data_IF_193309551037
#
_entry.id   IF_193309551037
#
_cell.length_a   1.000
_cell.length_b   1.000
_cell.length_c   1.000
_cell.angle_alpha   90.00
_cell.angle_beta   90.00
_cell.angle_gamma   90.00
#
_symmetry.space_group_name_H-M   'P 1'
#
loop_
_entity.id
_entity.type
_entity.pdbx_description
1 polymer ?
#
# COMPACT_ATOMS: atom_id res chain seq x y z
N UNK A 1 5.61 16.65 12.41
CA UNK A 1 6.07 17.00 10.88
C UNK A 1 5.28 16.33 10.11
N UNK A 2 5.02 17.08 8.63
CA UNK A 2 4.31 15.94 8.15
C UNK A 2 4.68 14.78 7.78
N UNK A 3 4.00 13.73 8.02
CA UNK A 3 4.21 12.45 7.53
C UNK A 3 4.30 12.58 6.17
N UNK A 4 5.49 12.34 5.31
CA UNK A 4 5.74 12.11 3.68
C UNK A 4 4.70 11.22 4.06
N UNK A 5 3.43 10.98 2.98
CA UNK A 5 2.33 10.49 2.65
C UNK A 5 3.19 9.58 1.79
N UNK A 6 2.98 8.16 2.00
CA UNK A 6 3.77 6.98 1.04
C UNK A 6 2.39 6.90 -0.12
N UNK A 7 3.42 6.19 -1.30
CA UNK A 7 2.88 6.70 -2.50
C UNK A 7 1.52 5.29 -2.59
N UNK A 8 2.07 4.39 -1.47
CA UNK A 8 1.14 3.26 -1.23
C UNK A 8 -0.46 3.88 -0.55
N UNK A 9 -0.04 4.55 0.15
CA UNK A 9 -1.16 5.37 1.04
C UNK A 9 -2.56 6.63 -0.19
N UNK A 10 -1.27 7.20 -0.89
CA UNK A 10 -2.01 7.62 -2.09
C UNK A 10 -3.40 6.97 -2.94
N UNK A 11 -2.84 6.00 -3.03
CA UNK A 11 -3.24 4.88 -3.46
C UNK A 11 -4.58 4.36 -3.43
N UNK A 12 -4.00 3.60 -2.25
CA UNK A 12 -5.23 3.33 -1.65
C UNK A 12 -6.27 4.35 -1.53
N UNK A 13 -5.96 5.53 -0.96
CA UNK A 13 -7.26 6.25 -0.61
C UNK A 13 -7.52 6.86 -1.91
N UNK A 14 -7.12 6.92 -3.01
CA UNK A 14 -7.56 6.83 -4.13
C UNK A 14 -8.33 6.15 -4.86
N UNK A 15 -8.21 4.93 -4.10
CA UNK A 15 -8.98 3.60 -4.69
C UNK A 15 -10.26 3.43 -4.08
N UNK A 16 -9.88 4.16 -2.76
CA UNK A 16 -11.26 4.03 -1.89
C UNK A 16 -12.15 5.39 -1.98
N UNK A 17 -11.31 6.16 -2.67
CA UNK A 17 -12.54 7.33 -2.87
C UNK A 17 -13.28 6.77 -4.05
N UNK A 18 -12.46 6.64 -5.08
CA UNK A 18 -13.46 5.68 -6.20
C UNK A 18 -14.22 4.61 -6.50
N UNK A 19 -14.34 3.42 -5.40
CA UNK A 19 -14.98 3.16 -4.83
C UNK A 19 -16.04 3.66 -4.30
N UNK A 20 -15.53 4.69 -3.57
CA UNK A 20 -17.23 5.06 -2.52
C UNK A 20 -17.07 4.15 -1.35
N UNK A 21 -15.63 3.62 -1.50
CA UNK A 21 -15.39 2.73 0.19
C UNK A 21 -15.66 3.44 1.46
N UNK A 22 -16.35 3.16 2.95
CA UNK A 22 -16.62 4.12 4.18
C UNK A 22 -14.90 4.38 4.51
N UNK A 23 -14.12 3.60 4.20
CA UNK A 23 -12.61 3.55 4.96
C UNK A 23 -11.85 4.67 4.21
N UNK A 24 -12.36 5.13 3.25
CA UNK A 24 -11.48 6.50 2.43
C UNK A 24 -11.34 7.99 3.49
N UNK A 25 -11.73 7.17 4.52
CA UNK A 25 -11.37 8.85 4.96
C UNK A 25 -10.73 8.37 6.65
N UNK A 26 -10.55 6.86 6.61
CA UNK A 26 -9.79 6.11 7.90
C UNK A 26 -7.97 6.15 7.47
N UNK A 27 -7.76 7.37 7.70
CA UNK A 27 -6.51 7.65 8.00
C UNK A 27 -5.65 6.71 8.75
N UNK A 28 -5.89 6.00 9.53
CA UNK A 28 -5.42 4.87 10.27
C UNK A 28 -5.45 3.72 9.50
N UNK A 29 -6.75 2.88 9.14
CA UNK A 29 -6.36 2.15 7.78
C UNK A 29 -5.66 1.68 7.14
N UNK A 30 -5.54 3.72 6.34
CA UNK A 30 -4.96 3.81 5.24
C UNK A 30 -3.31 3.57 5.24
N UNK A 31 -2.64 4.17 6.23
CA UNK A 31 -1.73 4.38 6.96
C UNK A 31 -0.85 2.69 7.31
N UNK A 32 -1.42 1.92 8.16
CA UNK A 32 -1.50 0.51 8.05
C UNK A 32 -1.55 -0.49 7.07
N UNK A 33 -2.33 -0.20 6.24
CA UNK A 33 -2.09 -1.27 4.80
C UNK A 33 -0.99 -0.72 3.72
N UNK A 34 -0.77 0.90 3.81
CA UNK A 34 0.44 1.34 3.02
C UNK A 34 1.45 0.71 3.22
N UNK A 35 1.61 1.16 5.02
CA UNK A 35 3.19 0.62 5.75
C UNK A 35 3.47 -0.95 5.31
N UNK A 36 2.29 -1.86 5.72
CA UNK A 36 2.68 -3.52 5.27
C UNK A 36 2.90 -3.79 3.56
N UNK A 37 2.17 -3.01 2.81
CA UNK A 37 2.50 -2.99 1.33
C UNK A 37 4.05 -2.67 1.03
N UNK A 38 4.78 -1.89 1.66
CA UNK A 38 5.88 -0.86 1.91
C UNK A 38 6.80 -1.56 2.37
N UNK A 39 6.27 -2.47 3.55
CA UNK A 39 7.32 -3.54 4.17
C UNK A 39 7.37 -4.84 3.54
N UNK A 40 6.41 -5.27 2.80
CA UNK A 40 5.98 -6.49 1.79
C UNK A 40 7.25 -5.98 0.47
N UNK A 41 7.35 -4.87 -0.14
CA UNK A 41 8.02 -4.42 -0.82
C UNK A 41 9.74 -4.52 -0.53
N UNK A 42 9.77 -4.33 0.41
CA UNK A 42 11.28 -4.18 0.84
C UNK A 42 11.33 -5.62 1.09
N UNK A 43 10.90 -6.23 1.89
CA UNK A 43 10.97 -7.69 2.26
C UNK A 43 11.15 -8.33 0.88
N UNK A 44 10.71 -8.93 -0.29
CA UNK A 44 10.59 -9.41 -1.41
C UNK A 44 11.73 -9.02 -2.19
N UNK A 45 11.95 -7.33 -2.25
CA UNK A 45 13.48 -7.16 -3.09
C UNK A 45 14.63 -7.65 -2.21
N UNK A 46 14.77 -8.00 -1.02
CA UNK A 46 15.88 -8.13 -0.09
C UNK A 46 16.31 -9.53 -0.07
N UNK A 47 14.90 -10.52 0.17
CA UNK A 47 14.74 -11.49 0.17
C UNK A 47 14.53 -12.44 -0.91
N UNK A 48 14.15 -12.28 -2.00
CA UNK A 48 13.72 -13.14 -2.95
C UNK A 48 13.97 -12.66 -4.23
N UNK A 49 15.34 -11.48 -4.15
CA UNK A 49 16.15 -10.95 -4.79
C UNK A 49 14.90 -10.85 -6.58
N UNK A 50 13.74 -10.14 -5.92
CA UNK A 50 12.92 -9.58 -7.15
C UNK A 50 13.23 -8.55 -7.90
N UNK A 51 12.49 -8.03 -9.06
CA UNK A 51 13.10 -6.86 -9.97
C UNK A 51 12.03 -5.66 -8.75
N UNK A 52 12.08 -4.82 -8.80
CA UNK A 52 11.36 -3.37 -8.31
C UNK A 52 9.77 -3.74 -9.05
N UNK A 53 9.38 -4.10 -10.41
CA UNK A 53 8.22 -4.63 -10.80
C UNK A 53 7.92 -5.57 -9.78
N UNK A 54 8.43 -6.81 -9.83
CA UNK A 54 7.44 -7.79 -9.39
C UNK A 54 7.57 -7.50 -7.12
N UNK A 55 8.40 -6.77 -7.09
CA UNK A 55 8.04 -6.66 -5.39
C UNK A 55 7.10 -5.80 -5.63
N UNK A 56 6.68 -4.68 -6.24
CA UNK A 56 5.57 -4.10 -6.52
C UNK A 56 4.61 -4.12 -6.64
N UNK A 57 4.50 -5.30 -7.39
CA UNK A 57 3.23 -6.39 -7.96
C UNK A 57 2.39 -7.10 -6.67
N UNK A 58 3.44 -7.58 -5.48
CA UNK A 58 2.99 -8.09 -4.84
C UNK A 58 2.81 -7.26 -3.30
N UNK A 59 3.43 -5.91 -3.45
CA UNK A 59 3.12 -5.31 -2.54
C UNK A 59 1.68 -4.31 -2.59
N UNK A 60 1.29 -4.37 -4.01
CA UNK A 60 0.29 -4.14 -4.34
C UNK A 60 -1.16 -5.67 -4.10
N UNK A 61 -0.89 -6.07 -4.74
CA UNK A 61 -1.53 -7.53 -4.26
C UNK A 61 -2.32 -7.14 -2.77
N UNK A 62 -1.07 -7.12 -2.05
CA UNK A 62 -1.25 -7.31 -0.47
C UNK A 62 -1.84 -6.01 -0.19
N UNK A 63 -1.86 -4.47 -0.60
CA UNK A 63 -2.64 -3.55 -0.81
C UNK A 63 -4.20 -3.65 -1.15
N UNK A 64 -4.33 -4.32 -1.73
CA UNK A 64 -5.59 -4.45 -1.90
C UNK A 64 -6.55 -5.81 -1.70
N UNK A 65 -5.89 -6.50 -0.92
CA UNK A 65 -6.29 -7.61 -0.28
C UNK A 65 -7.66 -6.90 0.69
N UNK A 66 -8.64 -7.93 0.27
CA UNK A 66 -10.02 -7.89 0.79
C UNK A 66 -10.26 -6.31 1.01
N UNK A 67 -10.36 -5.33 -0.05
CA UNK A 67 -11.09 -4.25 -0.19
C UNK A 67 -12.48 -4.96 -1.10
#
# INVERSE_FOLDING_TARGET
>A
MPKDISYFALYLKKHLTDEGDPRRDDDAFIDARAELAAATMEETRLKENLTVNQAEERAMAVLMEGL
#
